data_IF_328739734456
#
_entry.id   IF_328739734456
#
_cell.length_a   1.000
_cell.length_b   1.000
_cell.length_c   1.000
_cell.angle_alpha   90.00
_cell.angle_beta   90.00
_cell.angle_gamma   90.00
#
_symmetry.space_group_name_H-M   'P 1'
#
loop_
_entity.id
_entity.type
_entity.pdbx_description
1 polymer ?
#
# COMPACT_ATOMS: atom_id res chain seq x y z
N UNK A 1 -24.82 -15.88 25.10
CA UNK A 1 -24.03 -15.00 25.46
C UNK A 1 -22.56 -15.69 24.87
N UNK A 2 -22.32 -15.95 23.76
CA UNK A 2 -20.94 -16.64 23.03
C UNK A 2 -20.11 -15.57 22.54
N UNK A 3 -19.13 -15.01 23.25
CA UNK A 3 -17.80 -14.65 22.27
C UNK A 3 -17.69 -15.40 21.06
N UNK A 4 -17.62 -15.12 20.34
CA UNK A 4 -16.57 -15.22 19.21
C UNK A 4 -15.41 -14.84 19.59
N UNK A 5 -14.60 -15.68 20.08
CA UNK A 5 -13.04 -15.67 20.59
C UNK A 5 -12.45 -15.70 18.66
N UNK A 6 -11.87 -14.78 18.68
CA UNK A 6 -10.56 -14.68 17.62
C UNK A 6 -9.84 -15.83 17.66
N UNK A 7 -9.72 -16.45 16.44
CA UNK A 7 -8.67 -17.58 16.49
C UNK A 7 -7.36 -16.13 17.02
N UNK A 8 -6.51 -16.92 17.88
CA UNK A 8 -5.13 -16.86 17.59
C UNK A 8 -4.45 -17.26 16.52
N UNK A 9 -3.53 -16.34 15.88
CA UNK A 9 -3.28 -16.23 14.64
C UNK A 9 -2.07 -17.21 15.69
N UNK A 10 -1.81 -18.88 14.99
CA UNK A 10 -0.60 -19.63 15.44
C UNK A 10 0.40 -19.14 15.57
N UNK A 11 1.48 -18.80 16.75
CA UNK A 11 2.78 -18.94 16.75
C UNK A 11 3.40 -19.54 15.51
N UNK A 12 3.71 -20.56 14.92
CA UNK A 12 3.97 -21.04 13.81
C UNK A 12 4.32 -20.26 12.56
N UNK A 13 3.36 -19.63 12.58
CA UNK A 13 3.54 -18.63 11.02
C UNK A 13 4.37 -17.41 10.91
N UNK A 14 5.21 -17.37 12.22
CA UNK A 14 5.52 -16.39 12.57
C UNK A 14 7.11 -17.18 12.93
N UNK A 15 7.23 -18.07 13.08
CA UNK A 15 8.40 -18.81 13.38
C UNK A 15 9.55 -19.37 11.83
N UNK A 16 9.26 -19.19 10.74
CA UNK A 16 9.77 -19.53 10.32
C UNK A 16 10.37 -18.18 9.74
N UNK A 17 11.57 -17.70 9.57
CA UNK A 17 12.21 -17.07 9.03
C UNK A 17 13.45 -18.05 9.02
N UNK A 18 13.31 -19.05 8.84
CA UNK A 18 13.89 -19.77 7.47
C UNK A 18 13.18 -19.98 6.15
N UNK A 19 12.05 -19.53 6.03
CA UNK A 19 11.23 -19.25 5.23
C UNK A 19 11.57 -17.69 4.77
N UNK A 20 12.82 -17.35 4.45
CA UNK A 20 13.22 -15.98 3.80
C UNK A 20 12.47 -16.17 2.19
N UNK A 21 12.62 -15.19 1.72
CA UNK A 21 12.00 -14.88 0.25
C UNK A 21 12.79 -15.76 -0.33
N UNK A 22 12.53 -16.18 -1.26
CA UNK A 22 13.72 -17.18 -2.23
C UNK A 22 14.32 -16.08 -2.96
N UNK A 23 14.81 -14.84 -3.00
CA UNK A 23 15.05 -13.45 -3.55
C UNK A 23 16.48 -13.18 -2.09
N UNK A 24 15.83 -13.84 -0.64
CA UNK A 24 16.94 -13.93 0.16
C UNK A 24 17.57 -15.35 -0.04
N UNK A 25 17.32 -15.87 -0.20
CA UNK A 25 18.07 -17.20 -0.48
C UNK A 25 19.00 -17.56 -1.75
N UNK A 26 18.58 -16.81 -2.66
CA UNK A 26 19.70 -16.75 -3.76
C UNK A 26 20.75 -15.74 -3.89
N UNK A 27 21.46 -16.46 -3.56
CA UNK A 27 23.05 -15.59 -3.24
C UNK A 27 23.77 -15.92 -5.10
N UNK A 28 23.26 -15.09 -5.62
CA UNK A 28 23.17 -14.04 -6.94
C UNK A 28 23.57 -12.76 -6.73
N UNK A 29 24.87 -13.04 -7.24
CA UNK A 29 25.88 -11.39 -6.88
C UNK A 29 24.70 -10.31 -8.04
N UNK A 30 23.62 -10.04 -7.97
CA UNK A 30 23.20 -8.73 -8.32
C UNK A 30 23.22 -7.86 -7.79
N UNK A 31 23.96 -7.06 -7.50
CA UNK A 31 23.96 -5.84 -6.69
C UNK A 31 22.95 -5.34 -6.19
N UNK A 32 22.22 -5.75 -5.87
CA UNK A 32 20.59 -5.03 -5.63
C UNK A 32 20.44 -3.82 -5.03
N UNK A 33 21.64 -3.14 -4.55
CA UNK A 33 22.30 -1.72 -4.26
C UNK A 33 23.02 -1.02 -4.72
N UNK A 34 23.05 -1.34 -5.99
CA UNK A 34 23.94 -0.77 -6.86
C UNK A 34 22.59 0.67 -7.64
N UNK A 35 21.75 1.10 -6.75
CA UNK A 35 21.04 1.84 -7.05
C UNK A 35 20.87 2.74 -6.23
N UNK A 36 21.38 2.44 -4.95
CA UNK A 36 21.39 2.70 -3.55
C UNK A 36 22.28 3.82 -3.42
N UNK A 37 22.16 5.14 -4.11
CA UNK A 37 22.80 6.36 -3.47
C UNK A 37 21.79 7.13 -2.45
N UNK A 38 22.74 7.32 -1.54
CA UNK A 38 22.41 8.18 -0.39
C UNK A 38 21.49 9.65 -0.96
N UNK A 39 20.72 10.15 -0.12
CA UNK A 39 19.84 11.40 -0.42
C UNK A 39 20.54 12.33 -1.24
N UNK A 40 21.82 12.35 -1.69
CA UNK A 40 22.88 13.45 -2.02
C UNK A 40 22.34 13.34 -3.99
N UNK A 41 21.49 12.08 -4.30
CA UNK A 41 21.90 11.68 -5.60
C UNK A 41 20.90 12.25 -6.84
N UNK A 42 19.22 12.66 -6.03
CA UNK A 42 18.30 12.58 -6.52
C UNK A 42 18.05 13.46 -7.56
N UNK A 43 18.59 14.41 -7.38
CA UNK A 43 18.39 16.04 -8.42
C UNK A 43 19.28 16.29 -9.84
N UNK A 44 19.61 15.28 -9.81
CA UNK A 44 20.61 15.35 -11.56
C UNK A 44 20.08 13.90 -12.88
N UNK A 45 19.05 13.43 -12.28
CA UNK A 45 18.48 12.33 -13.66
C UNK A 45 16.84 12.42 -14.14
N UNK A 46 16.42 13.88 -13.51
CA UNK A 46 15.63 14.22 -14.36
C UNK A 46 15.69 15.10 -15.78
N UNK A 47 16.48 15.41 -15.74
CA UNK A 47 17.30 16.09 -17.23
C UNK A 47 17.46 14.96 -18.31
N UNK A 48 18.02 13.97 -18.43
CA UNK A 48 18.33 13.24 -19.46
C UNK A 48 17.28 12.40 -20.44
N UNK A 49 15.95 12.11 -20.27
CA UNK A 49 15.14 11.21 -20.87
C UNK A 49 13.78 12.20 -21.79
N UNK A 50 14.38 13.02 -21.66
CA UNK A 50 13.21 14.41 -22.35
C UNK A 50 14.23 14.71 -23.80
N UNK A 51 15.52 14.27 -23.77
CA UNK A 51 15.80 14.77 -25.16
C UNK A 51 16.24 13.87 -26.22
N UNK A 52 16.30 12.59 -25.84
CA UNK A 52 16.08 11.16 -26.72
C UNK A 52 14.78 10.61 -27.37
N UNK A 53 13.75 10.75 -27.06
CA UNK A 53 12.51 10.83 -27.72
C UNK A 53 11.80 11.69 -28.67
N UNK A 54 12.63 12.54 -29.06
CA UNK A 54 12.44 13.90 -29.83
C UNK A 54 13.65 13.40 -31.27
N UNK A 55 14.34 12.77 -31.28
CA UNK A 55 15.55 12.81 -32.57
C UNK A 55 14.55 11.04 -33.18
N UNK A 56 13.97 10.34 -33.14
CA UNK A 56 13.62 9.23 -33.78
C UNK A 56 12.03 9.27 -34.92
N UNK A 57 12.05 11.29 -35.30
CA UNK A 57 10.70 11.19 -36.36
C UNK A 57 11.61 12.43 -37.51
N UNK A 58 12.32 11.93 -37.84
CA UNK A 58 12.83 12.81 -38.82
C UNK A 58 13.84 12.47 -40.16
N UNK A 59 13.84 10.88 -40.44
CA UNK A 59 14.46 10.39 -41.85
C UNK A 59 13.71 9.83 -41.88
N UNK A 60 12.79 9.96 -43.32
CA UNK A 60 12.35 9.19 -44.42
C UNK A 60 11.19 9.89 -44.92
N UNK A 61 11.94 10.57 -45.79
CA UNK A 61 11.19 11.00 -46.91
C UNK A 61 12.43 11.90 -47.98
N UNK A 62 13.15 11.85 -48.71
CA UNK A 62 13.86 12.37 -49.73
C UNK A 62 14.70 11.20 -50.58
N UNK A 63 14.18 10.80 -51.36
CA UNK A 63 14.43 10.07 -52.35
C UNK A 63 13.86 9.95 -53.32
N UNK A 64 13.43 10.24 -54.58
CA UNK A 64 13.01 9.54 -56.08
C UNK A 64 12.91 11.24 -57.04
N UNK A 65 13.76 11.32 -57.70
CA UNK A 65 13.78 12.18 -58.87
C UNK A 65 12.90 11.53 -59.81
N UNK A 66 12.57 12.41 -60.91
CA UNK A 66 12.04 11.73 -62.18
C UNK A 66 11.09 12.56 -63.03
N UNK A 67 11.68 13.16 -64.10
CA UNK A 67 11.52 14.10 -64.59
C UNK A 67 10.37 13.54 -65.53
N UNK A 68 9.41 14.51 -65.83
CA UNK A 68 9.20 14.90 -67.51
C UNK A 68 7.94 15.78 -68.22
N UNK A 69 8.14 17.00 -68.49
CA UNK A 69 7.44 17.68 -69.53
C UNK A 69 5.71 17.58 -70.26
N UNK A 70 5.31 18.46 -69.75
CA UNK A 70 3.62 19.22 -70.63
C UNK A 70 3.46 18.77 -71.94
N UNK A 71 3.19 19.55 -72.35
CA UNK A 71 1.82 20.72 -72.26
C UNK A 71 0.58 20.71 -72.82
N UNK A 72 -0.09 21.89 -72.68
CA UNK A 72 -1.42 22.06 -73.30
C UNK A 72 -2.56 21.09 -73.86
N UNK A 73 -3.99 21.76 -73.40
CA UNK A 73 -4.74 22.54 -74.50
C UNK A 73 -6.10 22.72 -73.63
N UNK A 74 -6.64 24.06 -73.81
CA UNK A 74 -8.48 24.33 -73.69
C UNK A 74 -8.77 24.04 -75.56
N UNK A 75 -9.40 23.87 -75.60
CA UNK A 75 -10.76 24.82 -75.52
C UNK A 75 -12.30 24.86 -75.09
N UNK A 76 -13.07 25.34 -74.79
CA UNK A 76 -14.64 25.73 -74.96
C UNK A 76 -15.68 25.25 -75.97
N UNK A 77 -17.01 24.90 -75.05
CA UNK A 77 -17.80 25.39 -76.00
C UNK A 77 -19.23 25.29 -75.41
N UNK A 78 -20.34 26.69 -75.02
CA UNK A 78 -21.25 26.60 -75.13
C UNK A 78 -22.80 25.53 -75.59
N UNK A 79 -23.48 25.39 -74.92
CA UNK A 79 -25.38 25.96 -75.01
C UNK A 79 -26.18 25.16 -74.33
N UNK A 80 -26.91 26.53 -74.18
CA UNK A 80 -28.35 26.72 -73.74
C UNK A 80 -28.97 25.65 -74.27
N UNK A 81 -29.49 26.18 -72.77
CA UNK A 81 -31.09 25.03 -72.72
C UNK A 81 -32.10 25.09 -71.55
N UNK A 82 -32.67 26.12 -71.21
CA UNK A 82 -34.19 26.02 -70.94
C UNK A 82 -34.94 25.16 -69.40
N UNK A 83 -35.11 25.31 -68.47
CA UNK A 83 -35.75 25.44 -67.81
C UNK A 83 -37.22 24.30 -68.31
N UNK A 84 -38.68 23.42 -67.28
CA UNK A 84 -38.77 24.14 -65.97
C UNK A 84 -39.05 22.73 -64.91
N UNK A 85 -38.58 22.92 -63.71
CA UNK A 85 -40.08 22.83 -62.84
C UNK A 85 -40.01 21.23 -62.55
N UNK A 86 -39.39 20.66 -61.60
CA UNK A 86 -40.52 20.13 -60.25
C UNK A 86 -39.51 19.44 -58.94
N UNK A 87 -39.85 20.21 -57.75
CA UNK A 87 -40.35 20.09 -56.36
C UNK A 87 -39.15 19.39 -55.70
N UNK A 88 -38.06 20.20 -55.17
CA UNK A 88 -37.29 19.64 -53.98
C UNK A 88 -37.06 18.97 -52.96
N UNK A 89 -37.32 17.65 -53.00
CA UNK A 89 -37.31 16.55 -52.10
C UNK A 89 -35.98 17.23 -51.21
N UNK A 90 -35.86 18.01 -50.44
CA UNK A 90 -34.84 18.06 -48.97
C UNK A 90 -34.07 16.48 -48.72
N UNK A 91 -33.26 16.25 -49.39
CA UNK A 91 -32.50 15.00 -48.81
C UNK A 91 -32.04 16.14 -47.72
N UNK A 92 -32.05 15.56 -46.26
CA UNK A 92 -31.22 16.44 -45.30
C UNK A 92 -30.02 15.11 -45.62
N UNK A 93 -28.52 15.72 -45.29
CA UNK A 93 -27.74 15.36 -45.39
C UNK A 93 -27.40 14.81 -43.89
N UNK A 94 -27.47 13.75 -43.31
CA UNK A 94 -27.31 13.53 -41.89
C UNK A 94 -25.95 13.64 -42.01
N UNK A 95 -25.60 14.75 -41.26
CA UNK A 95 -24.28 14.85 -40.80
C UNK A 95 -24.02 14.06 -39.40
N UNK A 96 -22.96 13.46 -40.03
CA UNK A 96 -22.45 11.97 -38.75
C UNK A 96 -21.88 13.02 -37.84
N UNK A 97 -22.15 14.04 -36.98
CA UNK A 97 -21.89 14.28 -36.00
C UNK A 97 -21.44 12.83 -35.31
N UNK A 98 -19.83 12.79 -35.38
CA UNK A 98 -19.83 12.14 -34.45
C UNK A 98 -19.94 12.08 -32.90
N UNK A 99 -20.53 11.55 -32.47
CA UNK A 99 -20.29 11.75 -31.16
C UNK A 99 -19.26 11.49 -30.08
N UNK A 100 -19.07 13.31 -30.15
CA UNK A 100 -17.95 13.29 -29.31
C UNK A 100 -18.66 13.11 -27.83
N UNK A 101 -18.31 11.67 -27.32
CA UNK A 101 -18.46 11.88 -25.88
C UNK A 101 -17.69 12.80 -25.24
N UNK A 102 -18.42 13.97 -24.78
CA UNK A 102 -18.52 14.86 -23.74
C UNK A 102 -17.51 14.26 -22.54
N UNK A 103 -16.39 14.57 -22.55
CA UNK A 103 -16.27 13.65 -21.34
C UNK A 103 -16.80 14.61 -20.01
N UNK A 104 -17.86 14.17 -19.67
CA UNK A 104 -18.59 14.55 -18.74
C UNK A 104 -17.21 14.21 -17.09
N UNK A 105 -16.04 15.55 -17.57
CA UNK A 105 -15.43 16.15 -16.61
C UNK A 105 -15.99 17.09 -15.94
N UNK A 106 -16.85 16.69 -15.16
CA UNK A 106 -17.09 17.47 -13.97
C UNK A 106 -15.54 17.22 -13.77
N UNK A 107 -14.59 18.38 -13.55
CA UNK A 107 -14.10 18.70 -12.59
C UNK A 107 -14.12 18.94 -11.71
N UNK A 108 -14.02 17.53 -11.08
CA UNK A 108 -13.62 17.43 -9.50
C UNK A 108 -12.75 18.33 -9.13
N UNK A 109 -12.84 19.53 -8.97
CA UNK A 109 -12.04 20.48 -8.57
C UNK A 109 -10.85 19.35 -7.58
N UNK A 110 -9.85 19.64 -7.96
CA UNK A 110 -8.79 18.28 -7.30
C UNK A 110 -8.33 18.64 -5.71
N UNK A 111 -8.92 18.46 -4.66
CA UNK A 111 -9.29 18.91 -3.41
C UNK A 111 -7.26 18.59 -3.41
N UNK A 112 -6.83 19.92 -3.17
CA UNK A 112 -5.54 19.95 -2.85
C UNK A 112 -5.42 18.78 -2.31
N UNK A 113 -4.80 17.68 -2.32
CA UNK A 113 -4.59 16.97 -1.25
C UNK A 113 -3.91 17.11 0.33
N UNK A 114 -4.66 16.70 1.60
CA UNK A 114 -4.19 17.05 2.72
C UNK A 114 -3.05 17.08 3.07
N UNK A 115 -2.20 18.01 3.45
CA UNK A 115 -0.53 17.87 3.96
C UNK A 115 -0.90 17.14 5.31
N UNK A 116 -0.90 15.92 5.42
CA UNK A 116 -0.42 14.91 6.43
C UNK A 116 1.00 14.38 6.19
N UNK A 117 1.26 14.59 7.17
CA UNK A 117 2.59 13.70 7.60
C UNK A 117 2.25 12.55 7.93
N UNK A 118 2.92 11.13 7.20
CA UNK A 118 2.57 9.98 7.14
C UNK A 118 3.86 9.24 8.02
N UNK A 119 4.08 8.28 8.98
CA UNK A 119 5.22 7.54 9.48
C UNK A 119 4.66 6.07 9.51
N UNK A 120 5.58 5.41 8.94
CA UNK A 120 5.16 3.69 9.28
C UNK A 120 6.05 3.41 10.93
N UNK A 121 5.57 2.82 11.80
CA UNK A 121 5.79 2.22 12.55
C UNK A 121 5.90 0.86 12.81
N UNK A 122 6.57 -0.17 13.28
CA UNK A 122 7.20 -1.56 13.43
C UNK A 122 5.66 -1.91 14.75
N UNK A 123 4.56 -2.67 14.32
CA UNK A 123 3.98 -3.26 14.94
C UNK A 123 4.74 -3.64 16.36
N UNK A 124 4.30 -3.41 17.71
CA UNK A 124 5.13 -3.97 18.86
C UNK A 124 5.27 -4.77 19.05
N UNK A 125 4.32 -5.66 18.74
CA UNK A 125 4.21 -7.79 19.02
C UNK A 125 5.02 -8.13 18.07
N UNK A 126 5.11 -7.61 16.73
CA UNK A 126 5.87 -8.23 15.56
C UNK A 126 7.59 -7.76 15.93
N UNK A 127 7.87 -6.99 16.80
CA UNK A 127 8.95 -6.20 16.69
C UNK A 127 9.53 -7.05 17.82
N UNK A 128 8.83 -7.34 19.06
CA UNK A 128 9.38 -8.00 20.01
C UNK A 128 9.98 -9.26 19.61
N UNK A 129 9.15 -10.05 18.94
CA UNK A 129 9.59 -11.53 18.58
C UNK A 129 10.76 -11.11 17.45
N UNK A 130 10.90 -10.46 16.68
CA UNK A 130 12.00 -9.94 16.03
C UNK A 130 13.40 -10.06 16.86
N UNK A 131 13.37 -9.17 17.69
CA UNK A 131 14.27 -8.72 18.62
C UNK A 131 14.33 -9.78 19.81
N UNK A 132 14.03 -10.88 20.12
CA UNK A 132 13.68 -12.22 20.80
C UNK A 132 14.85 -12.82 19.74
N UNK A 133 14.03 -12.80 18.12
CA UNK A 133 15.24 -13.85 17.25
C UNK A 133 16.45 -13.35 17.00
N UNK A 134 16.62 -12.40 16.82
CA UNK A 134 17.93 -11.51 16.74
C UNK A 134 18.87 -11.83 18.11
N UNK A 135 18.18 -11.75 19.50
CA UNK A 135 19.22 -12.09 20.20
C UNK A 135 19.68 -13.35 21.06
N UNK A 136 18.63 -14.08 20.22
CA UNK A 136 18.99 -15.73 20.17
C UNK A 136 20.29 -16.43 19.79
N UNK A 137 20.22 -15.67 18.55
CA UNK A 137 21.50 -15.52 17.61
C UNK A 137 22.93 -14.62 17.94
N UNK A 138 23.97 -15.40 16.94
CA UNK A 138 24.96 -14.43 16.93
C UNK A 138 25.06 -13.52 15.24
N UNK A 139 24.12 -14.02 14.95
CA UNK A 139 24.25 -13.14 13.38
C UNK A 139 23.72 -11.48 13.28
N UNK A 140 24.36 -10.72 12.10
CA UNK A 140 24.22 -9.53 12.04
C UNK A 140 23.12 -9.69 10.93
N UNK A 141 22.10 -8.92 11.10
CA UNK A 141 20.99 -8.71 10.43
C UNK A 141 21.14 -7.37 9.37
N UNK A 142 20.38 -7.16 8.07
CA UNK A 142 20.68 -6.22 7.32
C UNK A 142 18.98 -5.28 8.07
N UNK A 143 19.74 -3.98 8.65
CA UNK A 143 18.18 -3.10 8.70
C UNK A 143 17.14 -3.08 7.39
N UNK A 144 18.26 -2.93 6.39
CA UNK A 144 17.25 -2.36 4.91
C UNK A 144 16.66 -3.22 4.95
N UNK A 145 16.68 -4.74 5.15
CA UNK A 145 16.24 -6.18 4.66
C UNK A 145 14.93 -6.11 5.88
N UNK A 146 15.38 -5.82 7.15
CA UNK A 146 14.23 -5.70 8.04
C UNK A 146 12.73 -4.93 7.87
N UNK A 147 13.59 -3.93 7.73
CA UNK A 147 12.96 -2.45 6.97
C UNK A 147 11.44 -3.02 6.35
N UNK A 148 12.31 -3.73 5.18
CA UNK A 148 11.20 -4.32 3.74
C UNK A 148 10.39 -5.25 4.38
N UNK A 149 11.23 -5.73 5.37
CA UNK A 149 9.86 -7.69 5.93
C UNK A 149 8.91 -6.66 6.68
N UNK A 150 8.98 -5.56 7.32
CA UNK A 150 8.22 -5.07 8.12
C UNK A 150 6.55 -4.33 7.35
N UNK A 151 7.26 -3.62 5.95
CA UNK A 151 5.92 -2.66 4.79
C UNK A 151 5.78 -3.77 4.08
N UNK A 152 6.46 -5.45 3.69
CA UNK A 152 5.38 -6.24 3.13
C UNK A 152 4.05 -6.62 3.66
N UNK A 153 4.08 -7.02 4.56
CA UNK A 153 2.72 -7.60 5.59
C UNK A 153 2.32 -6.24 5.91
N UNK A 154 0.80 -5.65 5.89
CA UNK A 154 0.38 -4.88 6.71
C UNK A 154 -0.06 -5.15 8.18
N UNK A 155 -0.11 -6.02 8.48
CA UNK A 155 -0.44 -6.63 9.96
C UNK A 155 1.10 -6.62 10.86
N UNK A 156 1.88 -6.20 10.08
CA UNK A 156 3.48 -6.34 10.44
C UNK A 156 3.97 -4.50 11.17
N UNK A 157 2.89 -3.60 10.68
CA UNK A 157 3.17 -2.25 11.06
C UNK A 157 2.21 -1.19 11.26
N UNK A 158 2.11 -0.20 11.56
CA UNK A 158 1.34 0.50 12.49
C UNK A 158 1.48 1.89 11.24
N UNK A 159 0.27 2.58 10.88
CA UNK A 159 0.29 4.39 10.18
C UNK A 159 0.33 5.08 11.13
N UNK A 160 1.13 5.93 11.31
CA UNK A 160 0.84 7.43 12.05
C UNK A 160 0.48 8.89 11.75
N UNK A 161 -0.48 8.87 11.29
CA UNK A 161 -1.28 10.28 10.66
C UNK A 161 -0.59 11.41 11.08
N UNK A 162 -0.08 12.12 10.81
CA UNK A 162 -0.34 13.48 11.67
C UNK A 162 -0.37 15.19 10.99
N UNK A 163 -1.28 15.42 11.83
CA UNK A 163 -2.27 16.76 11.03
C UNK A 163 -1.02 17.80 11.03
N UNK A 164 -0.74 18.63 10.17
CA UNK A 164 -0.54 19.84 9.88
C UNK A 164 -1.33 20.89 10.16
N UNK A 165 -1.01 22.14 10.56
CA UNK A 165 -1.71 22.84 11.30
C UNK A 165 -3.03 23.34 10.60
N UNK A 166 -2.59 22.99 9.08
CA UNK A 166 -3.84 24.03 8.35
C UNK A 166 -4.83 22.95 7.76
N UNK A 167 -4.65 21.33 8.41
CA UNK A 167 -5.78 20.52 7.73
C UNK A 167 -5.79 19.29 9.06
N UNK A 168 -7.05 19.64 9.83
CA UNK A 168 -7.04 18.83 10.50
C UNK A 168 -6.99 17.54 10.42
N UNK A 169 -7.32 16.58 11.12
CA UNK A 169 -7.57 14.93 11.22
C UNK A 169 -8.84 14.77 11.95
N UNK A 170 -10.06 14.24 11.80
CA UNK A 170 -10.92 13.88 12.24
C UNK A 170 -11.33 12.51 12.49
N UNK A 171 -11.62 12.11 13.79
CA UNK A 171 -11.85 10.72 13.77
C UNK A 171 -13.37 10.57 14.96
N UNK A 172 -14.01 9.54 14.15
CA UNK A 172 -15.59 9.28 14.39
C UNK A 172 -15.49 8.39 15.45
N UNK A 173 -15.68 8.40 16.87
CA UNK A 173 -15.53 7.86 18.08
C UNK A 173 -13.96 7.57 18.30
N UNK A 174 -13.90 6.79 19.19
CA UNK A 174 -12.54 6.34 19.97
C UNK A 174 -12.57 5.47 19.28
N UNK A 175 -10.90 4.99 18.68
CA UNK A 175 -10.80 3.61 17.51
C UNK A 175 -10.99 3.49 16.27
N UNK A 176 -11.97 4.73 15.75
CA UNK A 176 -13.30 4.59 14.71
C UNK A 176 -11.99 5.15 13.58
N UNK A 177 -13.25 5.62 12.35
CA UNK A 177 -12.90 5.65 11.01
C UNK A 177 -12.30 7.00 11.26
N UNK A 178 -11.12 7.02 10.68
CA UNK A 178 -10.35 8.58 10.41
C UNK A 178 -10.60 9.11 9.01
N UNK A 179 -10.59 10.05 8.73
CA UNK A 179 -10.73 11.35 7.30
C UNK A 179 -10.25 12.59 7.95
N UNK A 180 -9.66 13.04 6.71
CA UNK A 180 -9.24 14.59 6.29
C UNK A 180 -10.42 15.18 6.14
N UNK A 181 -11.94 14.71 5.72
CA UNK A 181 -12.83 15.67 5.62
C UNK A 181 -13.98 15.08 6.61
N UNK A 182 -13.93 16.32 7.39
CA UNK A 182 -15.13 16.30 8.38
C UNK A 182 -16.59 16.05 7.77
N UNK A 183 -17.28 16.59 6.97
CA UNK A 183 -18.44 16.24 5.75
C UNK A 183 -18.22 14.98 5.49
N UNK A 184 -17.15 14.21 5.37
CA UNK A 184 -17.24 13.04 4.72
C UNK A 184 -17.86 12.02 5.74
N UNK A 185 -17.32 12.52 6.92
CA UNK A 185 -17.51 11.47 8.27
C UNK A 185 -19.00 12.10 8.71
N UNK A 186 -19.70 13.41 8.49
CA UNK A 186 -20.53 14.01 8.60
C UNK A 186 -21.94 12.83 8.26
N UNK A 187 -21.56 12.90 6.70
CA UNK A 187 -22.32 12.08 5.77
C UNK A 187 -22.67 10.57 5.52
N UNK A 188 -21.36 9.60 6.40
CA UNK A 188 -21.52 8.40 6.52
C UNK A 188 -21.77 8.23 7.74
N UNK A 189 -21.32 8.52 8.91
CA UNK A 189 -21.22 8.30 10.41
C UNK A 189 -21.85 7.34 10.74
N UNK A 190 -23.59 7.59 10.78
CA UNK A 190 -24.48 6.48 10.67
C UNK A 190 -24.24 4.83 10.35
N UNK A 191 -23.62 5.30 8.66
CA UNK A 191 -23.39 3.87 7.98
C UNK A 191 -22.56 2.90 9.05
N UNK A 192 -20.96 3.85 9.53
CA UNK A 192 -20.21 2.95 10.37
C UNK A 192 -20.21 2.76 11.63
N UNK A 193 -20.84 3.32 12.39
CA UNK A 193 -21.24 3.18 13.49
C UNK A 193 -22.77 2.79 13.80
N UNK A 194 -23.37 2.05 13.26
CA UNK A 194 -24.83 1.70 13.40
C UNK A 194 -25.28 0.66 14.35
N UNK A 195 -24.33 0.01 14.43
CA UNK A 195 -24.34 -1.45 15.00
C UNK A 195 -23.61 -1.23 16.47
N UNK A 196 -22.91 -0.11 16.63
CA UNK A 196 -22.87 0.20 18.18
C UNK A 196 -23.83 1.00 18.95
N UNK A 197 -24.84 1.60 18.21
CA UNK A 197 -26.10 2.53 18.54
C UNK A 197 -27.34 1.93 18.72
N UNK A 198 -27.21 0.96 17.77
CA UNK A 198 -28.96 0.67 17.27
C UNK A 198 -28.69 -1.19 17.05
N UNK A 199 -29.97 -1.65 17.40
CA UNK A 199 -30.20 -2.96 17.51
C UNK A 199 -31.05 -2.85 16.30
N UNK A 200 -30.66 -3.63 15.03
CA UNK A 200 -31.95 -3.86 13.94
C UNK A 200 -32.60 -5.01 14.15
N UNK A 201 -33.73 -4.86 14.37
CA UNK A 201 -34.54 -6.53 14.31
C UNK A 201 -35.46 -6.45 13.64
N UNK A 202 -35.44 -7.45 12.93
CA UNK A 202 -36.49 -7.84 11.55
C UNK A 202 -37.89 -8.19 12.58
N UNK A 203 -38.96 -7.08 12.33
CA UNK A 203 -40.22 -7.47 12.83
C UNK A 203 -41.58 -7.79 11.87
N UNK A 204 -42.14 -8.87 11.79
CA UNK A 204 -43.25 -8.99 10.66
C UNK A 204 -44.52 -8.55 11.33
N UNK A 205 -45.04 -7.43 10.17
CA UNK A 205 -46.36 -6.91 10.37
C UNK A 205 -47.30 -7.22 9.64
N UNK A 206 -48.34 -7.29 10.44
CA UNK A 206 -49.54 -7.75 9.06
C UNK A 206 -49.23 -8.13 8.27
N UNK A 207 -50.32 -9.23 7.13
CA UNK A 207 -50.04 -9.53 5.88
C UNK A 207 -50.81 -8.23 5.01
N UNK A 208 -50.07 -7.84 3.99
CA UNK A 208 -50.35 -6.68 2.98
C UNK A 208 -51.92 -6.85 2.53
N UNK A 209 -52.64 -6.39 2.91
CA UNK A 209 -54.26 -6.87 2.36
C UNK A 209 -54.33 -6.22 1.34
N UNK A 210 -54.65 -7.07 0.24
CA UNK A 210 -54.90 -6.30 -1.56
C UNK A 210 -54.79 -7.67 -2.25
N UNK A 211 -55.25 -8.15 -3.14
CA UNK A 211 -55.37 -9.00 -4.39
C UNK A 211 -54.38 -8.61 -5.46
N UNK A 212 -52.81 -8.96 -5.45
CA UNK A 212 -51.78 -8.25 -6.18
C UNK A 212 -52.01 -9.62 -7.68
N UNK A 213 -52.33 -9.77 -8.45
CA UNK A 213 -51.70 -10.28 -9.49
C UNK A 213 -50.33 -10.54 -10.32
N UNK A 214 -49.63 -9.21 -10.31
CA UNK A 214 -48.37 -9.24 -10.81
C UNK A 214 -46.82 -8.55 -9.86
N UNK A 215 -46.01 -9.10 -10.12
CA UNK A 215 -45.14 -7.87 -9.16
C UNK A 215 -44.01 -7.65 -10.12
N UNK A 216 -43.28 -6.39 -10.06
CA UNK A 216 -42.41 -6.08 -10.79
C UNK A 216 -40.73 -6.61 -10.39
N UNK A 217 -40.05 -7.14 -11.28
CA UNK A 217 -39.04 -7.42 -10.62
C UNK A 217 -38.07 -6.87 -11.52
N UNK A 218 -36.51 -7.00 -11.22
CA UNK A 218 -35.10 -6.20 -11.75
C UNK A 218 -34.90 -7.71 -12.70
N UNK A 219 -34.41 -7.48 -14.17
CA UNK A 219 -33.73 -8.51 -14.60
C UNK A 219 -32.53 -8.77 -14.07
N UNK A 220 -31.77 -8.02 -13.77
CA UNK A 220 -30.24 -7.55 -13.73
C UNK A 220 -29.99 -7.97 -12.37
N UNK A 221 -31.01 -7.68 -11.34
CA UNK A 221 -30.35 -8.00 -9.79
C UNK A 221 -31.63 -9.12 -9.63
N UNK A 222 -32.53 -10.06 -9.70
CA UNK A 222 -33.44 -10.51 -10.07
C UNK A 222 -34.90 -9.85 -8.44
N UNK A 223 -34.34 -8.56 -8.27
CA UNK A 223 -34.90 -8.47 -7.12
C UNK A 223 -36.14 -7.85 -7.27
N UNK A 224 -37.17 -8.59 -6.32
CA UNK A 224 -38.88 -8.12 -6.59
C UNK A 224 -39.02 -6.47 -5.81
N UNK A 225 -39.44 -5.76 -6.82
CA UNK A 225 -39.77 -4.46 -6.10
C UNK A 225 -41.11 -4.08 -6.08
N UNK A 226 -42.39 -5.16 -6.32
CA UNK A 226 -43.31 -5.42 -5.31
C UNK A 226 -44.53 -4.60 -7.05
N UNK A 227 -45.46 -4.69 -7.41
CA UNK A 227 -47.12 -4.36 -7.71
C UNK A 227 -46.66 -2.65 -8.80
N UNK A 228 -46.76 -2.29 -9.80
CA UNK A 228 -46.40 -1.28 -9.91
C UNK A 228 -47.31 0.13 -9.18
N UNK A 229 -48.73 -0.52 -8.91
CA UNK A 229 -49.24 0.16 -8.42
C UNK A 229 -49.33 0.38 -6.72
N UNK A 230 -48.25 -0.08 -6.32
CA UNK A 230 -47.78 -0.09 -4.75
C UNK A 230 -47.20 1.16 -4.01
N UNK A 231 -47.83 1.63 -3.36
CA UNK A 231 -46.92 2.99 -2.88
C UNK A 231 -45.40 3.20 -2.48
N UNK A 232 -45.32 1.66 -2.66
CA UNK A 232 -43.24 1.76 -2.18
C UNK A 232 -42.54 1.23 -3.73
N UNK A 233 -43.53 0.71 -4.47
CA UNK A 233 -42.64 0.52 -6.20
C UNK A 233 -41.87 1.91 -6.42
N UNK A 234 -42.16 2.98 -6.77
CA UNK A 234 -41.48 4.52 -7.32
C UNK A 234 -40.30 4.55 -6.11
N UNK A 235 -40.26 4.49 -4.62
CA UNK A 235 -39.16 4.29 -4.02
C UNK A 235 -38.32 3.35 -3.90
N UNK A 236 -38.49 2.51 -3.96
CA UNK A 236 -37.64 1.19 -4.28
C UNK A 236 -37.28 0.88 -5.52
N UNK A 237 -37.59 1.33 -6.60
CA UNK A 237 -37.06 1.20 -8.05
C UNK A 237 -36.20 2.25 -7.76
N UNK A 238 -35.83 3.87 -7.63
CA UNK A 238 -35.15 4.81 -7.33
C UNK A 238 -33.97 4.12 -6.25
N UNK A 239 -34.12 4.05 -4.81
CA UNK A 239 -33.36 3.50 -4.13
C UNK A 239 -32.57 2.17 -4.85
N UNK A 240 -33.09 1.27 -5.19
CA UNK A 240 -32.21 0.03 -6.15
C UNK A 240 -31.27 0.71 -7.12
N UNK A 241 -31.82 1.31 -7.93
CA UNK A 241 -31.10 2.42 -9.19
C UNK A 241 -30.04 3.00 -8.79
N UNK A 242 -29.93 3.62 -7.58
CA UNK A 242 -29.14 4.67 -6.98
C UNK A 242 -27.60 3.84 -6.05
N UNK A 243 -28.49 2.49 -5.25
CA UNK A 243 -27.13 1.72 -4.78
C UNK A 243 -26.41 0.85 -5.81
N UNK A 244 -26.44 0.61 -7.06
CA UNK A 244 -26.47 -0.67 -7.96
C UNK A 244 -26.40 -0.40 -9.11
N UNK A 245 -26.56 0.61 -9.07
CA UNK A 245 -26.92 1.04 -11.43
C UNK A 245 -26.96 2.40 -11.74
N UNK A 246 -26.52 3.51 -10.90
CA UNK A 246 -26.60 4.96 -11.38
C UNK A 246 -24.81 5.28 -11.68
N UNK A 247 -24.13 3.73 -11.37
CA UNK A 247 -22.63 4.30 -12.45
C UNK A 247 -22.41 3.62 -13.47
N UNK A 248 -23.28 3.00 -14.06
CA UNK A 248 -23.06 1.96 -14.95
C UNK A 248 -24.47 2.09 -16.31
N UNK A 249 -25.60 2.83 -15.98
CA UNK A 249 -26.86 3.16 -16.79
C UNK A 249 -27.79 4.31 -16.42
N UNK A 250 -28.45 4.68 -17.18
CA UNK A 250 -29.15 6.18 -16.85
C UNK A 250 -30.31 5.19 -16.35
N UNK A 251 -31.12 6.18 -15.88
CA UNK A 251 -32.52 5.70 -15.15
C UNK A 251 -33.44 5.10 -16.11
N UNK A 252 -33.14 5.56 -16.72
CA UNK A 252 -34.69 5.41 -18.22
C UNK A 252 -33.91 3.84 -19.00
N UNK A 253 -32.31 3.90 -18.64
CA UNK A 253 -31.89 2.55 -19.34
C UNK A 253 -32.79 1.50 -18.55
N UNK A 254 -32.45 1.37 -16.78
CA UNK A 254 -32.76 1.09 -15.90
C UNK A 254 -34.37 0.55 -15.98
N UNK A 255 -35.01 1.49 -16.09
CA UNK A 255 -36.16 1.08 -15.91
C UNK A 255 -37.12 0.56 -17.25
N UNK A 256 -36.12 0.02 -18.14
CA UNK A 256 -36.36 -0.81 -19.33
C UNK A 256 -35.99 -2.38 -18.99
N UNK A 257 -35.11 -2.63 -18.03
CA UNK A 257 -34.96 -3.73 -17.39
C UNK A 257 -35.74 -4.40 -16.28
N UNK A 258 -36.66 -3.81 -15.76
CA UNK A 258 -37.88 -4.15 -15.31
C UNK A 258 -38.57 -4.59 -16.01
N UNK A 259 -39.14 -6.00 -15.75
CA UNK A 259 -40.21 -6.74 -16.03
C UNK A 259 -41.01 -6.79 -15.07
N UNK A 260 -42.51 -7.39 -15.99
CA UNK A 260 -43.71 -7.52 -14.68
C UNK A 260 -44.27 -8.79 -14.62
N UNK A 261 -43.93 -9.23 -13.74
CA UNK A 261 -44.00 -11.25 -13.95
C UNK A 261 -45.30 -11.32 -13.17
N UNK A 262 -46.64 -12.34 -13.79
CA UNK A 262 -47.66 -12.55 -13.05
C UNK A 262 -47.69 -14.23 -12.46
N UNK A 263 -46.22 -14.50 -11.88
CA UNK A 263 -46.31 -15.66 -11.06
C UNK A 263 -46.76 -15.74 -9.52
N UNK A 264 -47.91 -16.37 -9.60
CA UNK A 264 -48.44 -16.77 -7.96
C UNK A 264 -47.44 -16.56 -6.78
N UNK A 265 -46.53 -17.47 -7.18
CA UNK A 265 -45.27 -17.59 -6.27
C UNK A 265 -44.18 -16.72 -6.02
N UNK A 266 -44.06 -15.70 -7.10
CA UNK A 266 -43.22 -14.37 -6.43
C UNK A 266 -44.06 -13.31 -6.25
N UNK A 267 -45.28 -13.38 -6.48
CA UNK A 267 -46.50 -12.69 -5.61
C UNK A 267 -46.21 -12.89 -4.10
N UNK A 268 -46.35 -14.07 -3.87
CA UNK A 268 -46.57 -14.32 -2.34
C UNK A 268 -45.27 -14.42 -1.56
N UNK A 269 -43.86 -14.81 -2.39
CA UNK A 269 -42.52 -14.08 -1.51
C UNK A 269 -42.27 -12.73 -1.33
N UNK A 270 -42.96 -12.49 -2.40
CA UNK A 270 -42.93 -10.43 -2.00
C UNK A 270 -43.46 -9.97 -1.09
N UNK A 271 -44.94 -10.58 -1.03
CA UNK A 271 -45.54 -10.22 0.33
C UNK A 271 -45.14 -10.81 1.53
N UNK A 272 -44.26 -11.80 1.84
CA UNK A 272 -43.28 -12.46 2.83
C UNK A 272 -42.21 -11.55 2.90
N UNK A 273 -41.85 -11.02 2.10
CA UNK A 273 -40.39 -9.59 2.02
C UNK A 273 -41.06 -8.75 2.42
N UNK A 274 -42.10 -7.88 2.22
CA UNK A 274 -42.99 -6.97 2.65
C UNK A 274 -43.69 -6.73 3.64
N UNK A 275 -43.38 -7.94 4.35
CA UNK A 275 -44.45 -8.19 5.67
C UNK A 275 -42.61 -7.86 6.75
N UNK A 276 -41.76 -8.12 5.92
CA UNK A 276 -40.61 -8.01 7.44
C UNK A 276 -40.38 -6.78 6.94
N UNK A 277 -40.51 -5.72 8.12
CA UNK A 277 -39.78 -4.64 8.32
C UNK A 277 -38.50 -4.05 9.10
N UNK A 278 -37.78 -3.61 9.44
CA UNK A 278 -36.87 -3.76 9.68
C UNK A 278 -36.70 -2.42 10.84
N UNK A 279 -37.00 -2.55 11.99
CA UNK A 279 -37.21 -1.69 13.22
C UNK A 279 -35.85 -1.87 14.20
N UNK A 280 -35.34 -0.29 14.62
CA UNK A 280 -34.17 -0.19 14.39
C UNK A 280 -34.46 0.42 16.39
N UNK A 281 -33.63 -0.19 17.53
CA UNK A 281 -33.95 -0.08 18.75
C UNK A 281 -32.58 0.88 19.34
N UNK A 282 -32.80 1.64 20.29
CA UNK A 282 -31.43 2.55 20.76
C UNK A 282 -31.03 1.38 21.71
N UNK A 283 -29.36 1.09 21.87
CA UNK A 283 -28.58 0.43 22.69
C UNK A 283 -28.30 1.34 24.04
N UNK A 284 -28.14 2.59 23.88
CA UNK A 284 -27.22 3.65 25.06
C UNK A 284 -27.96 3.99 25.51
N UNK A 285 -29.51 4.12 25.66
CA UNK A 285 -30.39 5.34 26.12
C UNK A 285 -30.63 4.05 27.23
N UNK A 286 -31.13 5.10 28.66
CA UNK A 286 -31.88 4.53 29.86
C UNK A 286 -32.98 4.37 29.33
N UNK A 287 -33.87 4.49 28.45
CA UNK A 287 -35.15 3.93 27.94
C UNK A 287 -34.88 3.70 26.23
N UNK A 288 -35.55 2.35 26.09
CA UNK A 288 -34.59 2.03 24.34
C UNK A 288 -36.21 2.94 24.01
N UNK A 289 -35.25 3.42 22.47
CA UNK A 289 -36.34 4.01 21.69
C UNK A 289 -36.42 2.83 20.43
N UNK A 290 -37.61 3.05 20.08
CA UNK A 290 -37.35 1.99 18.54
C UNK A 290 -38.12 2.63 17.27
N UNK A 291 -37.36 2.94 16.38
CA UNK A 291 -38.08 3.29 14.83
C UNK A 291 -38.25 2.28 14.04
N UNK A 292 -39.13 2.81 13.39
CA UNK A 292 -39.41 1.79 12.55
C UNK A 292 -38.81 2.28 10.50
N UNK A 293 -38.32 3.08 10.89
CA UNK A 293 -37.38 3.51 9.81
C UNK A 293 -36.26 4.05 9.68
N UNK A 294 -35.16 3.59 8.69
CA UNK A 294 -33.48 4.14 8.93
C UNK A 294 -33.61 5.16 9.00
N UNK A 295 -34.65 6.18 8.06
CA UNK A 295 -34.61 7.43 7.91
C UNK A 295 -34.27 8.18 8.99
N UNK A 296 -35.66 7.67 9.96
CA UNK A 296 -36.05 8.41 11.18
C UNK A 296 -34.37 8.19 12.04
N UNK A 297 -34.07 6.53 12.37
CA UNK A 297 -32.99 6.29 13.10
C UNK A 297 -31.73 6.99 12.72
N UNK A 298 -31.56 6.86 11.65
CA UNK A 298 -30.43 8.27 11.06
C UNK A 298 -30.31 10.13 11.28
N UNK A 299 -31.36 9.93 11.27
CA UNK A 299 -32.12 11.67 11.63
C UNK A 299 -31.59 11.67 13.26
N UNK A 300 -32.10 11.05 14.31
CA UNK A 300 -32.34 10.74 15.74
C UNK A 300 -30.60 10.64 15.86
N UNK A 301 -29.86 9.52 14.94
CA UNK A 301 -27.99 9.48 15.40
C UNK A 301 -27.76 10.82 15.35
N UNK A 302 -27.75 11.22 13.94
CA UNK A 302 -27.32 13.02 13.71
C UNK A 302 -27.82 14.11 14.78
N UNK A 303 -28.64 14.14 15.21
CA UNK A 303 -29.28 15.49 16.15
C UNK A 303 -28.60 14.54 17.66
N UNK A 304 -28.28 13.13 18.01
CA UNK A 304 -28.33 12.79 19.56
C UNK A 304 -26.53 12.69 20.06
N UNK A 305 -26.01 11.64 18.77
CA UNK A 305 -24.63 11.63 18.87
C UNK A 305 -23.54 11.96 18.12
N UNK A 306 -23.46 12.19 16.60
CA UNK A 306 -22.78 12.55 15.62
C UNK A 306 -22.11 13.99 16.26
N UNK A 307 -22.37 14.72 16.82
CA UNK A 307 -21.88 16.17 17.20
C UNK A 307 -20.73 16.07 18.31
N UNK A 308 -21.23 14.69 19.22
CA UNK A 308 -19.96 14.42 20.29
C UNK A 308 -19.44 13.49 20.01
N UNK A 309 -19.76 12.69 18.51
CA UNK A 309 -18.46 11.48 18.12
C UNK A 309 -17.53 12.15 17.35
N UNK A 310 -17.69 12.95 16.78
CA UNK A 310 -16.50 13.63 15.79
C UNK A 310 -15.84 14.76 16.41
N UNK A 311 -14.38 13.95 16.18
CA UNK A 311 -13.35 14.98 17.21
C UNK A 311 -12.18 15.23 16.12
N UNK A 312 -11.42 15.93 16.47
CA UNK A 312 -10.79 17.06 15.63
C UNK A 312 -9.17 15.97 16.55
N UNK A 313 -8.47 15.15 15.72
CA UNK A 313 -7.12 14.91 16.43
C UNK A 313 -6.03 15.57 15.87
N UNK A 314 -5.06 15.92 16.31
CA UNK A 314 -3.41 16.21 15.67
C UNK A 314 -2.99 14.93 15.08
N UNK A 315 -3.01 14.04 15.79
CA UNK A 315 -1.96 12.76 15.90
C UNK A 315 -3.69 11.76 15.80
N UNK A 316 -3.04 10.32 14.95
CA UNK A 316 -3.41 8.94 15.03
C UNK A 316 -2.38 7.84 14.50
N UNK A 317 -2.36 6.96 15.58
CA UNK A 317 -2.02 5.54 15.05
C UNK A 317 -3.21 4.99 14.65
N UNK A 318 -3.08 4.13 13.44
CA UNK A 318 -3.88 2.94 13.00
C UNK A 318 -3.08 1.84 12.45
N UNK A 319 -3.37 0.71 12.53
CA UNK A 319 -3.43 -0.77 12.68
C UNK A 319 -3.03 -0.67 10.46
N UNK A 320 -2.01 -1.26 10.35
CA UNK A 320 -1.78 -0.98 8.63
C UNK A 320 -2.90 -1.81 7.91
N UNK A 321 -3.30 -2.86 8.54
CA UNK A 321 -4.78 -3.67 8.24
C UNK A 321 -5.90 -2.52 7.41
N UNK A 322 -6.23 -1.68 8.73
CA UNK A 322 -7.07 -0.97 9.02
C UNK A 322 -6.84 0.08 7.64
N UNK A 323 -5.60 0.31 7.81
CA UNK A 323 -4.62 1.87 6.92
C UNK A 323 -5.47 1.53 5.36
N UNK A 324 -5.18 -0.04 5.01
CA UNK A 324 -5.35 -0.21 3.31
C UNK A 324 -6.87 -0.16 3.12
N UNK A 325 -7.89 -0.26 4.43
CA UNK A 325 -9.26 -0.29 4.05
C UNK A 325 -9.84 0.75 4.45
N UNK A 326 -9.45 2.17 4.93
CA UNK A 326 -10.05 3.06 5.28
C UNK A 326 -10.60 3.60 3.85
N UNK A 327 -12.61 4.00 4.33
CA UNK A 327 -13.32 4.47 3.71
C UNK A 327 -13.17 6.01 2.67
N UNK A 328 -12.39 6.72 3.34
CA UNK A 328 -12.25 8.01 2.83
C UNK A 328 -10.63 7.58 1.30
N UNK A 329 -11.55 8.11 0.55
CA UNK A 329 -10.86 7.39 -0.59
C UNK A 329 -9.62 8.57 -0.50
N UNK A 330 -9.39 9.50 -0.22
CA UNK A 330 -7.77 10.97 -0.65
C UNK A 330 -7.60 10.39 0.23
N UNK A 331 -7.83 10.23 1.52
CA UNK A 331 -6.60 9.84 2.92
C UNK A 331 -5.87 8.53 2.59
N UNK A 332 -7.10 7.40 1.95
CA UNK A 332 -5.96 6.56 1.33
C UNK A 332 -4.95 6.48 0.42
N UNK A 333 -5.42 7.19 -0.42
CA UNK A 333 -4.58 7.26 -1.23
C UNK A 333 -3.18 8.20 -1.06
N UNK A 334 -3.31 8.99 -0.17
CA UNK A 334 -2.09 9.27 0.38
C UNK A 334 -1.51 8.40 0.89
N UNK A 335 -2.09 7.82 2.03
CA UNK A 335 -1.08 6.53 2.41
C UNK A 335 -0.99 5.59 1.74
N UNK A 336 -1.39 5.25 0.27
CA UNK A 336 -0.68 4.20 -0.94
C UNK A 336 0.67 4.90 -1.03
N UNK A 337 0.14 6.36 -1.51
CA UNK A 337 1.48 7.29 -2.43
C UNK A 337 3.00 6.80 -1.21
N UNK A 338 2.39 7.04 0.07
CA UNK A 338 3.21 7.40 0.79
C UNK A 338 4.38 5.61 1.47
N UNK A 339 3.49 4.75 1.41
CA UNK A 339 3.55 3.45 1.32
C UNK A 339 4.67 2.93 0.50
N UNK A 340 4.11 3.59 -1.12
CA UNK A 340 5.24 3.20 -2.42
C UNK A 340 6.26 4.27 -2.52
N UNK A 341 6.75 5.05 -1.68
CA UNK A 341 7.47 6.37 -1.68
C UNK A 341 8.51 4.94 -0.66
N UNK A 342 8.08 4.75 0.49
CA UNK A 342 8.88 3.94 1.83
C UNK A 342 9.57 2.81 0.91
N UNK A 343 8.13 1.63 0.48
CA UNK A 343 8.71 0.52 0.26
C UNK A 343 10.07 0.61 -0.66
N UNK A 344 10.26 1.68 -1.56
CA UNK A 344 11.20 1.54 -2.12
C UNK A 344 12.26 2.15 -1.30
N UNK A 345 12.45 2.79 -0.80
CA UNK A 345 13.61 3.43 0.15
C UNK A 345 12.75 4.02 2.03
N UNK A 346 13.18 2.42 2.48
CA UNK A 346 12.33 2.27 3.44
C UNK A 346 13.29 3.22 5.00
N UNK A 347 13.36 4.41 4.83
CA UNK A 347 14.08 5.61 5.58
C UNK A 347 13.48 5.12 6.86
N UNK A 348 12.66 5.79 7.19
CA UNK A 348 11.61 6.32 7.84
C UNK A 348 11.71 4.97 9.15
N UNK A 349 11.42 3.91 8.70
CA UNK A 349 11.31 2.96 9.11
C UNK A 349 12.50 2.22 9.52
N UNK A 350 13.56 2.28 8.91
CA UNK A 350 15.09 1.94 9.17
C UNK A 350 15.29 2.60 10.49
N UNK A 351 14.86 4.07 10.25
CA UNK A 351 15.46 4.81 11.62
C UNK A 351 14.07 4.47 12.85
N UNK A 352 12.74 4.02 12.84
CA UNK A 352 12.33 3.77 13.60
C UNK A 352 13.10 2.26 14.55
N UNK A 353 12.89 1.46 13.51
CA UNK A 353 13.96 0.16 14.27
C UNK A 353 14.99 0.64 14.50
N UNK A 354 15.57 1.51 14.35
CA UNK A 354 16.73 1.26 15.02
C UNK A 354 17.05 2.04 16.57
N UNK A 355 16.50 2.83 16.47
CA UNK A 355 15.90 3.43 17.39
C UNK A 355 15.17 2.22 18.63
N UNK A 356 14.40 1.68 18.01
CA UNK A 356 13.77 0.52 18.64
C UNK A 356 14.76 -0.17 19.13
N UNK A 357 16.04 -1.00 18.13
CA UNK A 357 16.87 -2.06 18.79
C UNK A 357 17.55 -1.53 19.97
N UNK A 358 18.19 0.13 19.80
CA UNK A 358 18.79 0.37 20.65
C UNK A 358 18.36 0.06 21.68
N UNK A 359 16.88 0.69 22.01
CA UNK A 359 16.29 0.84 23.62
C UNK A 359 16.32 -1.05 23.88
N UNK A 360 16.14 -1.77 22.87
CA UNK A 360 16.21 -3.16 23.72
C UNK A 360 17.61 -3.70 23.39
N UNK A 361 18.82 -3.03 24.05
CA UNK A 361 19.94 -3.44 23.82
C UNK A 361 20.67 -4.32 22.92
N UNK A 362 20.28 -4.39 21.72
CA UNK A 362 21.01 -4.31 20.53
C UNK A 362 21.79 -3.62 19.69
N UNK A 363 23.11 -3.66 19.29
CA UNK A 363 23.91 -2.73 18.60
C UNK A 363 23.53 -2.69 17.04
N UNK A 364 23.31 -1.41 16.80
CA UNK A 364 23.21 -1.07 15.33
C UNK A 364 24.83 -0.46 15.03
N UNK A 365 25.26 -0.92 13.83
CA UNK A 365 26.23 -0.39 13.32
C UNK A 365 26.20 -0.04 11.77
N UNK A 366 27.37 0.41 11.51
CA UNK A 366 27.52 0.42 9.84
C UNK A 366 28.56 -0.09 8.86
N UNK A 367 28.10 -1.05 8.23
CA UNK A 367 29.46 -1.71 7.13
C UNK A 367 29.20 -1.85 6.16
N UNK A 368 29.93 -2.48 4.74
CA UNK A 368 29.55 -2.53 3.81
C UNK A 368 29.43 -1.43 3.07
N UNK A 369 30.17 -0.47 3.01
CA UNK A 369 29.22 0.64 1.83
C UNK A 369 28.60 1.79 2.54
N UNK A 370 28.62 1.46 4.02
CA UNK A 370 27.43 2.43 4.86
C UNK A 370 26.34 1.97 5.31
N UNK A 371 26.16 0.53 4.64
CA UNK A 371 24.59 0.51 5.39
C UNK A 371 24.13 -0.37 6.77
N UNK A 372 23.22 0.03 7.21
CA UNK A 372 22.82 -0.32 8.72
C UNK A 372 22.98 -1.70 8.88
N UNK A 373 23.12 -2.46 9.79
CA UNK A 373 22.68 -3.55 10.52
C UNK A 373 22.68 -3.45 11.82
N UNK A 374 22.10 -5.02 12.39
CA UNK A 374 22.05 -5.10 13.89
C UNK A 374 22.36 -5.91 14.11
N UNK A 375 22.74 -6.47 15.57
CA UNK A 375 23.23 -7.85 15.93
C UNK A 375 23.38 -7.51 17.53
N UNK A 376 23.27 -8.74 18.40
CA UNK A 376 23.02 -8.96 19.68
C UNK A 376 24.49 -8.78 20.25
N UNK A 377 25.71 -8.76 19.48
CA UNK A 377 27.06 -8.78 19.84
C UNK A 377 27.53 -7.38 19.43
N UNK A 378 28.38 -6.78 20.23
CA UNK A 378 29.14 -5.44 19.76
C UNK A 378 30.14 -5.60 19.43
N UNK A 379 30.43 -5.18 17.93
CA UNK A 379 31.46 -5.33 16.72
C UNK A 379 32.49 -4.40 17.47
N UNK A 380 33.69 -4.91 17.34
CA UNK A 380 34.87 -4.37 17.80
C UNK A 380 35.96 -4.76 16.62
N UNK A 381 37.22 -3.68 16.98
CA UNK A 381 38.12 -3.95 15.72
C UNK A 381 39.14 -5.02 16.66
N UNK A 382 39.60 -5.78 15.93
CA UNK A 382 40.61 -6.67 16.60
C UNK A 382 42.23 -5.35 16.56
N UNK A 383 42.82 -5.75 17.58
CA UNK A 383 44.03 -4.79 17.55
C UNK A 383 44.62 -5.11 18.87
N UNK A 384 45.03 -6.76 18.58
CA UNK A 384 46.15 -7.37 19.10
C UNK A 384 47.48 -7.32 17.79
N UNK A 385 48.55 -6.75 19.05
CA UNK A 385 49.84 -7.16 18.03
C UNK A 385 50.08 -8.47 17.85
N UNK A 386 50.38 -9.18 16.44
CA UNK A 386 50.21 -10.45 16.40
C UNK A 386 51.42 -11.68 17.18
N UNK A 387 51.99 -10.86 18.11
CA UNK A 387 52.84 -12.02 19.20
C UNK A 387 52.24 -12.57 19.85
N UNK A 388 50.82 -12.40 20.16
CA UNK A 388 50.16 -12.96 21.43
C UNK A 388 49.18 -13.93 21.30
N UNK A 389 48.82 -13.98 20.05
CA UNK A 389 47.23 -14.46 18.90
C UNK A 389 48.15 -15.85 18.45
N UNK A 390 46.94 -16.94 18.58
CA UNK A 390 46.85 -18.22 18.34
C UNK A 390 47.84 -18.46 16.93
N UNK A 391 48.26 -19.29 16.52
CA UNK A 391 47.94 -19.52 14.73
C UNK A 391 46.69 -19.34 14.56
N UNK A 392 46.05 -20.43 14.61
CA UNK A 392 44.98 -20.28 14.04
C UNK A 392 43.97 -19.65 14.04
N UNK A 393 43.93 -18.53 15.27
CA UNK A 393 43.05 -17.28 15.37
C UNK A 393 43.67 -16.21 14.07
N UNK A 394 44.29 -15.88 13.65
CA UNK A 394 45.73 -15.10 12.94
C UNK A 394 45.38 -16.03 11.51
N UNK A 395 45.41 -16.91 11.73
CA UNK A 395 44.87 -18.22 10.12
C UNK A 395 43.51 -17.23 9.50
N UNK A 396 42.36 -17.58 10.40
CA UNK A 396 41.02 -17.11 10.56
C UNK A 396 41.23 -15.31 10.30
N UNK A 397 41.93 -14.71 10.50
CA UNK A 397 41.53 -13.03 10.55
C UNK A 397 42.26 -12.73 9.23
N UNK A 398 43.47 -13.59 8.80
CA UNK A 398 44.18 -13.36 7.32
C UNK A 398 42.90 -13.65 5.85
N UNK A 399 42.60 -15.47 6.54
CA UNK A 399 41.50 -15.61 5.42
C UNK A 399 40.50 -14.79 5.00
N UNK A 400 39.73 -14.43 6.40
CA UNK A 400 38.47 -13.85 5.57
C UNK A 400 39.03 -12.02 5.76
N UNK A 401 40.28 -10.99 5.99
CA UNK A 401 40.37 -10.12 5.12
C UNK A 401 41.10 -10.17 3.55
N UNK A 402 41.63 -11.27 3.63
CA UNK A 402 41.76 -12.00 2.11
C UNK A 402 41.03 -12.13 1.21
N UNK A 403 39.39 -12.20 1.42
CA UNK A 403 38.30 -12.95 0.67
C UNK A 403 36.93 -12.26 1.30
N UNK A 404 36.56 -11.04 0.45
CA UNK A 404 35.34 -10.66 0.41
C UNK A 404 34.05 -11.41 0.97
N UNK A 405 33.72 -11.42 2.05
CA UNK A 405 32.03 -12.03 1.67
C UNK A 405 32.15 -13.95 1.75
N UNK A 406 33.66 -14.26 2.41
CA UNK A 406 33.90 -15.83 2.36
C UNK A 406 32.65 -16.27 3.34
N UNK A 407 32.35 -17.03 3.35
CA UNK A 407 31.33 -18.36 4.09
C UNK A 407 31.96 -19.10 4.86
N UNK A 408 31.49 -20.03 6.01
CA UNK A 408 32.17 -20.69 6.85
C UNK A 408 33.00 -21.82 6.10
N UNK A 409 32.41 -22.22 4.71
CA UNK A 409 32.83 -23.31 4.73
C UNK A 409 34.03 -23.29 3.52
N UNK A 410 33.95 -22.70 2.49
CA UNK A 410 35.31 -21.87 1.89
C UNK A 410 36.36 -21.54 2.94
N UNK A 411 36.06 -20.72 4.18
CA UNK A 411 36.86 -20.78 5.18
C UNK A 411 37.71 -21.38 5.74
N UNK A 412 36.65 -22.64 5.90
CA UNK A 412 37.37 -24.30 6.36
C UNK A 412 38.32 -25.26 5.31
N UNK A 413 37.59 -25.20 3.86
CA UNK A 413 37.97 -25.51 3.15
C UNK A 413 39.40 -24.75 2.53
N UNK A 414 39.78 -23.18 2.95
CA UNK A 414 40.60 -22.66 2.87
C UNK A 414 41.92 -23.10 3.62
N UNK A 415 41.56 -23.35 4.99
CA UNK A 415 42.38 -23.55 5.89
C UNK A 415 42.72 -24.50 6.49
N UNK A 416 42.21 -25.90 5.72
CA UNK A 416 42.39 -27.21 6.18
C UNK A 416 42.61 -28.03 4.93
N UNK A 417 42.89 -27.65 3.71
CA UNK A 417 43.17 -28.06 2.33
C UNK A 417 42.29 -29.43 2.19
N UNK A 418 41.87 -29.75 0.68
CA UNK A 418 41.33 -30.85 0.53
C UNK A 418 40.86 -32.07 1.33
N UNK A 419 41.90 -32.36 2.20
CA UNK A 419 42.53 -33.69 2.72
C UNK A 419 41.16 -34.23 3.90
N UNK A 420 40.98 -35.07 3.41
CA UNK A 420 40.00 -36.34 4.67
C UNK A 420 41.24 -37.23 5.48
N UNK A 421 41.54 -36.66 6.36
CA UNK A 421 42.90 -37.48 7.38
C UNK A 421 41.72 -37.39 8.29
N UNK A 422 42.02 -38.09 9.71
CA UNK A 422 41.50 -37.71 10.94
C UNK A 422 42.24 -36.54 11.50
N UNK A 423 43.37 -35.99 11.62
CA UNK A 423 43.82 -34.86 11.97
C UNK A 423 42.94 -33.86 11.28
N UNK A 424 42.81 -33.88 10.24
CA UNK A 424 41.66 -32.56 9.45
C UNK A 424 40.44 -32.64 10.33
N UNK A 425 39.64 -33.35 11.10
CA UNK A 425 38.57 -33.16 11.54
C UNK A 425 38.61 -32.34 12.76
N UNK A 426 39.89 -32.66 14.02
CA UNK A 426 40.32 -32.37 14.81
C UNK A 426 40.91 -30.99 14.23
N UNK A 427 41.22 -30.57 13.61
CA UNK A 427 41.60 -28.76 13.26
C UNK A 427 39.98 -28.38 12.59
N UNK A 428 39.41 -28.78 12.14
CA UNK A 428 38.69 -28.59 11.44
C UNK A 428 37.30 -28.07 12.75
N UNK A 429 37.46 -28.70 14.08
CA UNK A 429 36.62 -28.19 15.61
C UNK A 429 37.19 -27.35 15.82
N UNK A 430 39.00 -27.54 16.24
CA UNK A 430 39.33 -26.07 16.83
C UNK A 430 39.27 -25.03 15.75
N UNK A 431 39.21 -24.98 14.77
CA UNK A 431 39.16 -23.68 13.59
C UNK A 431 37.89 -23.09 13.90
N UNK A 432 36.22 -24.10 13.86
CA UNK A 432 35.49 -24.15 14.42
C UNK A 432 35.10 -23.17 15.87
N UNK A 433 35.74 -23.94 16.89
CA UNK A 433 35.68 -23.34 18.18
C UNK A 433 36.42 -21.53 18.18
N UNK A 434 37.68 -21.63 17.67
CA UNK A 434 38.17 -20.36 17.63
C UNK A 434 37.34 -19.13 16.92
N UNK A 435 36.87 -19.93 15.66
CA UNK A 435 35.76 -18.84 14.75
C UNK A 435 34.69 -18.51 15.66
N UNK A 436 33.77 -18.95 16.19
CA UNK A 436 33.02 -19.13 16.89
C UNK A 436 33.21 -18.00 18.41
N UNK A 437 34.21 -18.37 18.77
CA UNK A 437 34.89 -17.19 19.56
C UNK A 437 35.46 -16.01 19.57
N UNK A 438 35.53 -15.53 18.14
CA UNK A 438 35.45 -14.60 17.28
C UNK A 438 34.45 -13.98 17.24
N UNK A 439 33.37 -14.47 16.79
CA UNK A 439 32.20 -14.06 16.62
C UNK A 439 31.67 -13.07 17.57
N UNK A 440 31.44 -14.13 18.84
CA UNK A 440 30.93 -14.24 20.30
C UNK A 440 31.58 -12.54 20.80
N UNK A 441 33.12 -12.26 20.74
CA UNK A 441 33.61 -11.42 21.16
C UNK A 441 33.35 -10.13 19.85
N UNK A 442 32.86 -10.13 18.35
CA UNK A 442 32.72 -9.11 17.75
C UNK A 442 33.81 -8.51 16.91
N UNK A 443 34.82 -9.49 17.04
CA UNK A 443 35.83 -9.15 16.41
C UNK A 443 35.80 -10.16 14.59
N UNK A 444 34.72 -10.47 14.42
CA UNK A 444 34.40 -11.36 12.94
C UNK A 444 32.96 -10.89 13.42
N UNK A 445 32.07 -10.56 12.06
CA UNK A 445 30.77 -10.27 11.71
C UNK A 445 30.24 -11.15 11.12
N UNK A 446 29.35 -12.32 10.98
CA UNK A 446 28.88 -13.40 10.78
C UNK A 446 27.52 -12.33 10.66
N UNK A 447 27.03 -12.42 8.90
CA UNK A 447 25.80 -11.66 8.60
C UNK A 447 24.72 -12.45 8.03
N UNK A 448 23.81 -12.53 7.84
CA UNK A 448 22.33 -13.50 7.61
C UNK A 448 22.48 -14.02 6.63
N UNK A 449 23.26 -13.72 5.58
CA UNK A 449 23.63 -14.26 4.29
C UNK A 449 24.87 -15.41 4.43
N UNK A 450 25.40 -15.66 6.10
CA UNK A 450 26.27 -16.60 5.84
C UNK A 450 27.59 -16.21 5.76
N UNK A 451 28.01 -14.87 4.86
CA UNK A 451 29.22 -14.52 5.29
C UNK A 451 29.95 -13.98 6.42
N UNK A 452 31.39 -14.08 6.43
CA UNK A 452 32.06 -13.13 7.40
C UNK A 452 32.65 -12.33 6.74
N UNK A 453 32.73 -11.19 7.50
CA UNK A 453 33.58 -9.84 7.04
C UNK A 453 34.64 -9.39 8.87
N UNK A 454 35.29 -8.79 8.43
CA UNK A 454 36.29 -7.94 10.02
C UNK A 454 35.30 -6.30 10.17
N UNK A 455 35.40 -5.89 11.05
CA UNK A 455 34.91 -4.60 11.95
C UNK A 455 35.80 -3.81 11.15
N UNK A 456 35.33 -2.95 10.51
CA UNK A 456 36.14 -1.95 9.97
C UNK A 456 36.99 -0.94 11.10
N UNK A 457 37.90 -0.49 10.92
CA UNK A 457 38.94 0.67 11.92
C UNK A 457 37.85 2.07 11.77
N UNK A 458 37.52 2.26 12.69
CA UNK A 458 37.48 3.79 12.51
C UNK A 458 38.56 4.82 12.04
N UNK A 459 39.12 5.13 11.24
CA UNK A 459 40.05 5.84 10.96
C UNK A 459 40.03 7.01 11.94
N UNK A 460 41.11 7.22 12.69
CA UNK A 460 40.87 8.53 13.83
C UNK A 460 40.76 9.82 12.62
N UNK A 461 40.05 10.60 13.10
CA UNK A 461 39.98 11.81 12.17
C UNK A 461 41.21 12.62 12.22
N UNK A 462 41.82 12.68 10.31
CA UNK A 462 42.97 13.22 10.63
C UNK A 462 42.93 14.37 11.27
N UNK A 463 43.72 15.27 12.25
CA UNK A 463 43.61 16.39 12.76
C UNK A 463 44.19 16.78 11.64
N UNK A 464 43.43 17.98 11.00
CA UNK A 464 43.71 18.83 9.62
C UNK A 464 44.55 19.95 10.32
N UNK A 465 45.99 19.63 10.17
CA UNK A 465 46.82 20.73 10.72
C UNK A 465 46.05 22.17 10.84
N UNK A 466 45.96 22.55 11.41
CA UNK A 466 45.19 24.12 11.84
C UNK A 466 46.58 24.92 11.87
N UNK A 467 48.04 24.38 11.41
CA UNK A 467 49.47 24.97 11.47
C UNK A 467 49.13 26.03 10.44
N UNK A 468 48.10 25.87 9.12
CA UNK A 468 48.53 26.73 8.09
C UNK A 468 47.74 28.28 7.89
N UNK A 469 47.33 28.56 9.29
CA UNK A 469 46.32 29.84 9.12
C UNK A 469 46.91 31.31 10.19
N UNK A 470 48.26 30.46 10.63
CA UNK A 470 48.67 31.96 11.58
C UNK A 470 50.40 32.36 10.58
N UNK A 471 50.28 32.30 9.22
CA UNK A 471 51.49 33.00 8.62
C UNK A 471 50.79 33.84 7.51
N UNK A 472 49.51 34.65 7.82
CA UNK A 472 48.80 35.80 6.37
C UNK A 472 48.31 36.62 7.21
N UNK A 473 48.95 37.30 8.64
CA UNK A 473 48.71 38.39 9.13
C UNK A 473 50.03 38.93 9.85
N UNK A 474 50.86 39.38 8.52
CA UNK A 474 51.68 40.52 9.28
C UNK A 474 52.09 41.19 7.64
#
# INVERSE_FOLDING_TARGET
MNFMSASPVEPADLLDLKLLPAWLKESDAKNYYEHYRGEEGVSELRGRDRASRQRDRGFRSKQRRGDKQGPKSKPDRRHDGRMPGRQAHERRDSDRTRNRRSPDTRAQVAAKPPEITIRFLPRHSVLENVVAQIKSGSVAYSLFALARLFLEKPGRYEVRLTAKAETPLYELGEGGVVSADREFLDRNAFRFVQRDFYRADVVENEPIKGNFSNVARCRLSGTLLGPTNYHTYQPQLRSLYEQRFSRRMSFAEYQRQIEIVSDAALVERWKEEARKVITYTTLREETPQTFSSAVETERHFRSQYCPALIRSVKDRTIGGTLSRGLPDRILNRVIEQAWARETRSPSNMMQELAGRFRQNALNVFRHRRGMLFVSPIRVRAFVHEQAGVSSSVNAILEAVSATKAINRKQLFEKLTGDGASEGTEARRLALASDLRWLINEGYVIEFNDGSLDLPRMKSKPQEKNVEAFAAAVD
#
